data_IF_844498230983
#
_entry.id   IF_844498230983
#
_cell.length_a   1.000
_cell.length_b   1.000
_cell.length_c   1.000
_cell.angle_alpha   90.00
_cell.angle_beta   90.00
_cell.angle_gamma   90.00
#
_symmetry.space_group_name_H-M   'P 1'
#
loop_
_entity.id
_entity.type
_entity.pdbx_description
1 polymer ?
#
# COMPACT_ATOMS: atom_id res chain seq x y z
N UNK A 1 -20.26 -12.79 19.13
CA UNK A 1 -20.57 -12.72 17.51
C UNK A 1 -21.95 -13.62 17.50
N UNK A 2 -21.87 -14.83 17.57
CA UNK A 2 -23.16 -15.71 17.64
C UNK A 2 -24.03 -15.87 18.63
N UNK A 3 -24.07 -15.26 19.52
CA UNK A 3 -25.11 -15.23 20.87
C UNK A 3 -25.85 -13.71 20.28
N UNK A 4 -25.03 -12.76 20.01
CA UNK A 4 -25.95 -11.08 19.57
C UNK A 4 -27.04 -11.37 18.26
N UNK A 5 -26.29 -12.39 17.46
CA UNK A 5 -27.49 -12.90 16.15
C UNK A 5 -28.17 -13.57 16.67
N UNK A 6 -28.40 -14.64 17.67
CA UNK A 6 -29.52 -15.60 18.42
C UNK A 6 -30.51 -14.55 19.23
N UNK A 7 -29.80 -13.77 19.84
CA UNK A 7 -30.43 -12.65 20.75
C UNK A 7 -31.17 -11.83 19.67
N UNK A 8 -30.72 -11.12 19.19
CA UNK A 8 -31.82 -10.71 17.73
C UNK A 8 -32.80 -11.25 17.47
N UNK A 9 -32.42 -12.74 16.49
CA UNK A 9 -33.72 -12.90 16.02
C UNK A 9 -34.46 -13.65 16.81
N UNK A 10 -33.76 -14.14 18.29
CA UNK A 10 -35.11 -14.16 19.04
C UNK A 10 -35.89 -12.84 19.21
N UNK A 11 -35.74 -11.26 19.02
CA UNK A 11 -35.86 -10.60 19.44
C UNK A 11 -37.05 -10.29 18.32
N UNK A 12 -36.67 -10.78 17.11
CA UNK A 12 -37.30 -10.22 15.91
C UNK A 12 -38.38 -11.38 15.50
N UNK A 13 -38.38 -12.40 16.13
CA UNK A 13 -39.39 -13.81 16.00
C UNK A 13 -40.32 -13.43 17.07
N UNK A 14 -40.00 -12.52 18.50
CA UNK A 14 -41.30 -11.91 18.85
C UNK A 14 -41.70 -10.42 18.75
N UNK A 15 -41.37 -10.23 18.26
CA UNK A 15 -41.47 -8.73 17.22
C UNK A 15 -42.72 -9.16 16.27
N UNK A 16 -42.41 -10.32 15.33
CA UNK A 16 -43.24 -10.96 14.12
C UNK A 16 -44.30 -10.87 14.85
N UNK A 17 -44.67 -12.02 16.20
CA UNK A 17 -45.54 -12.43 17.10
C UNK A 17 -46.29 -11.49 17.04
N UNK A 18 -45.99 -10.68 17.57
CA UNK A 18 -47.04 -9.19 18.04
C UNK A 18 -47.58 -8.52 17.28
N UNK A 19 -46.64 -8.43 15.66
CA UNK A 19 -47.20 -7.44 15.03
C UNK A 19 -48.97 -8.70 14.60
N UNK A 20 -48.35 -9.78 13.96
CA UNK A 20 -49.43 -11.11 13.70
C UNK A 20 -50.70 -10.50 14.37
N UNK A 21 -50.64 -10.49 15.90
CA UNK A 21 -51.93 -10.68 17.18
C UNK A 21 -52.05 -9.14 16.89
N UNK A 22 -51.34 -7.76 16.42
CA UNK A 22 -51.59 -6.90 16.24
C UNK A 22 -53.05 -6.86 15.14
N UNK A 23 -52.41 -7.26 13.96
CA UNK A 23 -53.04 -7.50 12.81
C UNK A 23 -55.06 -7.86 13.03
N UNK A 24 -54.78 -9.27 13.74
CA UNK A 24 -56.12 -9.59 14.27
C UNK A 24 -56.77 -8.80 15.30
N UNK A 25 -55.98 -8.28 15.90
CA UNK A 25 -57.15 -7.04 16.67
C UNK A 25 -57.29 -6.31 16.01
N UNK A 26 -56.84 -5.31 15.14
CA UNK A 26 -57.42 -4.63 14.32
C UNK A 26 -58.27 -5.01 13.20
N UNK A 27 -58.44 -6.10 12.40
CA UNK A 27 -59.71 -6.80 11.73
C UNK A 27 -60.80 -6.78 12.56
N UNK A 28 -60.45 -7.46 13.44
CA UNK A 28 -61.73 -7.67 14.73
C UNK A 28 -62.49 -6.03 14.66
N UNK A 29 -61.68 -4.95 15.56
CA UNK A 29 -61.99 -3.90 15.79
C UNK A 29 -63.02 -2.88 14.17
N UNK A 30 -62.53 -3.56 13.40
CA UNK A 30 -63.01 -3.32 11.44
C UNK A 30 -64.02 -4.07 11.63
N UNK A 31 -64.52 -4.77 12.53
CA UNK A 31 -66.16 -5.20 11.96
C UNK A 31 -66.93 -5.40 13.16
N UNK A 32 -66.66 -4.18 14.32
CA UNK A 32 -67.03 -3.82 15.69
C UNK A 32 -67.45 -2.58 15.29
N UNK A 33 -68.85 -2.44 15.81
CA UNK A 33 -69.92 -0.82 16.49
C UNK A 33 -68.84 -0.28 17.22
N UNK A 34 -68.90 0.90 17.49
CA UNK A 34 -68.44 2.15 18.22
C UNK A 34 -69.28 1.53 19.64
N UNK A 35 -68.18 1.64 20.43
CA UNK A 35 -68.68 1.46 22.37
C UNK A 35 -67.59 0.55 22.88
N UNK A 36 -68.20 0.23 23.80
CA UNK A 36 -67.59 -0.31 25.02
C UNK A 36 -66.51 -1.78 24.56
N UNK A 37 -67.67 -2.89 23.85
CA UNK A 37 -66.80 -4.02 23.67
C UNK A 37 -65.21 -3.43 22.42
N UNK A 38 -65.68 -2.66 22.03
CA UNK A 38 -64.66 -2.01 20.42
C UNK A 38 -63.55 -1.16 21.65
N UNK A 39 -64.02 -0.59 22.50
CA UNK A 39 -63.27 -0.27 23.15
C UNK A 39 -61.97 -0.93 24.52
N UNK A 40 -62.68 -1.97 24.51
CA UNK A 40 -61.80 -3.13 25.52
C UNK A 40 -60.84 -3.76 24.47
N UNK A 41 -61.26 -4.55 22.79
CA UNK A 41 -60.45 -4.76 22.04
C UNK A 41 -59.24 -3.75 21.71
N UNK A 42 -59.78 -2.41 21.85
CA UNK A 42 -58.70 -1.28 21.42
C UNK A 42 -58.12 -1.24 22.81
N UNK A 43 -57.79 -1.46 24.08
CA UNK A 43 -56.98 -1.86 25.37
C UNK A 43 -56.25 -2.65 25.01
N UNK A 44 -56.73 -3.95 24.52
CA UNK A 44 -55.88 -5.03 24.45
C UNK A 44 -54.74 -4.76 23.33
N UNK A 45 -55.24 -4.25 22.01
CA UNK A 45 -54.41 -3.80 21.16
C UNK A 45 -53.35 -3.05 21.19
N UNK A 46 -54.06 -2.07 22.59
CA UNK A 46 -52.69 -0.87 22.85
C UNK A 46 -51.46 -1.59 24.20
N UNK A 47 -51.87 -2.69 24.40
CA UNK A 47 -50.85 -3.37 25.29
C UNK A 47 -49.86 -4.44 24.84
N UNK A 48 -50.31 -4.79 23.75
CA UNK A 48 -49.63 -5.74 22.89
C UNK A 48 -48.45 -4.75 21.80
N UNK A 49 -48.91 -3.55 21.59
CA UNK A 49 -48.19 -2.25 20.79
C UNK A 49 -47.62 -1.71 21.85
N UNK A 50 -47.28 -1.45 22.97
CA UNK A 50 -46.59 -1.09 23.65
C UNK A 50 -45.52 -2.53 24.34
N UNK A 51 -46.37 -3.83 24.10
CA UNK A 51 -44.96 -4.72 24.08
C UNK A 51 -44.39 -4.81 22.90
N UNK A 52 -44.47 -4.61 21.62
CA UNK A 52 -43.88 -4.67 20.10
C UNK A 52 -43.10 -3.72 20.48
N UNK A 53 -43.19 -2.13 21.03
CA UNK A 53 -42.42 -1.46 21.17
C UNK A 53 -40.83 -1.60 21.46
N UNK A 54 -41.16 -1.99 23.08
CA UNK A 54 -40.34 -2.44 24.13
C UNK A 54 -39.05 -3.30 23.21
N UNK A 55 -39.44 -4.40 22.46
CA UNK A 55 -38.72 -5.43 21.59
C UNK A 55 -38.22 -4.42 20.62
N UNK A 56 -38.71 -3.88 19.59
CA UNK A 56 -38.33 -2.87 18.56
C UNK A 56 -36.87 -2.32 19.66
N UNK A 57 -37.37 -1.90 21.15
CA UNK A 57 -36.51 -0.96 21.05
C UNK A 57 -34.83 -1.63 21.76
N UNK A 58 -35.10 -2.66 22.03
CA UNK A 58 -33.99 -4.05 22.59
C UNK A 58 -33.45 -4.24 21.53
N UNK A 59 -34.41 -4.24 20.16
CA UNK A 59 -33.65 -4.87 18.79
C UNK A 59 -32.35 -3.70 18.52
N UNK A 60 -33.15 -2.76 18.45
CA UNK A 60 -32.36 -1.50 18.11
C UNK A 60 -30.89 -0.87 19.04
N UNK A 61 -30.83 -0.95 19.91
CA UNK A 61 -30.03 -1.10 21.01
C UNK A 61 -29.19 -2.38 20.95
N UNK A 62 -29.72 -3.58 20.65
CA UNK A 62 -28.10 -4.40 20.01
C UNK A 62 -27.93 -4.01 19.10
N UNK A 63 -28.48 -3.33 18.09
CA UNK A 63 -27.45 -3.20 16.56
C UNK A 63 -26.60 -2.18 16.76
N UNK A 64 -26.92 -1.36 17.57
CA UNK A 64 -25.76 -0.24 17.96
C UNK A 64 -24.64 -0.70 18.63
N UNK A 65 -25.68 -1.73 19.15
CA UNK A 65 -23.69 -2.39 20.35
C UNK A 65 -23.13 -3.14 19.08
N UNK A 66 -23.75 -3.83 17.93
CA UNK A 66 -22.83 -4.50 16.68
C UNK A 66 -22.16 -3.43 15.84
N UNK A 67 -23.32 -3.17 15.78
CA UNK A 67 -22.02 -1.20 15.02
C UNK A 67 -20.92 -1.27 15.81
N UNK A 68 -21.00 -0.60 17.20
CA UNK A 68 -19.92 -0.47 17.99
C UNK A 68 -18.54 -1.23 18.15
N UNK A 69 -19.29 -2.37 17.88
CA UNK A 69 -18.34 -4.02 18.25
C UNK A 69 -17.62 -3.74 16.51
N UNK A 70 -18.17 -3.91 15.78
CA UNK A 70 -17.80 -3.93 14.37
C UNK A 70 -16.55 -3.11 14.28
N UNK A 71 -16.98 -1.51 14.69
CA UNK A 71 -15.74 -0.18 14.88
C UNK A 71 -14.50 -0.67 15.00
N UNK A 72 -15.04 -1.48 16.60
CA UNK A 72 -13.78 -1.57 17.56
C UNK A 72 -13.30 -2.93 16.97
N UNK A 73 -13.34 -3.64 16.21
CA UNK A 73 -12.95 -4.82 15.59
C UNK A 73 -12.10 -4.17 14.32
N UNK A 74 -12.48 -3.10 13.78
CA UNK A 74 -11.87 -2.14 12.60
C UNK A 74 -10.21 -1.79 13.35
N UNK A 75 -10.63 -1.08 14.05
CA UNK A 75 -9.85 -0.58 15.37
C UNK A 75 -8.72 -1.85 15.67
N UNK A 76 -9.19 -2.67 16.00
CA UNK A 76 -8.22 -3.61 16.42
C UNK A 76 -7.45 -4.37 15.23
N UNK A 77 -7.88 -4.55 14.38
CA UNK A 77 -7.17 -4.99 12.73
C UNK A 77 -6.38 -3.62 12.69
N UNK A 78 -6.20 -2.50 12.23
CA UNK A 78 -5.26 -1.42 11.82
C UNK A 78 -4.01 -1.48 12.95
N UNK A 79 -4.49 -1.84 13.94
CA UNK A 79 -3.31 -2.05 15.50
C UNK A 79 -2.50 -2.89 15.22
N UNK A 80 -3.46 -4.03 14.78
CA UNK A 80 -2.19 -5.56 14.54
C UNK A 80 -1.80 -5.20 13.52
N UNK A 81 -1.83 -4.28 12.17
CA UNK A 81 -1.10 -4.30 11.05
C UNK A 81 0.06 -3.02 12.03
N UNK A 82 -0.48 -1.84 11.96
CA UNK A 82 0.42 -1.86 12.55
C UNK A 82 1.66 -2.06 13.66
N UNK A 83 1.47 -2.82 14.66
CA UNK A 83 2.68 -3.71 15.30
C UNK A 83 3.31 -4.35 14.63
N UNK A 84 2.35 -5.15 12.96
CA UNK A 84 3.50 -5.83 12.28
C UNK A 84 4.59 -5.23 11.92
N UNK A 85 3.99 -3.64 11.43
CA UNK A 85 5.00 -2.54 10.66
C UNK A 85 6.40 -2.63 11.47
N UNK A 86 5.96 -2.21 12.74
CA UNK A 86 6.89 -1.85 14.01
C UNK A 86 7.89 -2.71 14.60
N UNK A 87 6.89 -3.72 14.80
CA UNK A 87 8.15 -5.35 14.76
C UNK A 87 8.63 -5.77 13.27
N UNK A 88 8.47 -5.34 12.07
CA UNK A 88 9.51 -5.42 10.96
C UNK A 88 10.32 -4.29 10.94
N UNK A 89 9.92 -3.48 11.63
CA UNK A 89 11.16 -1.68 11.78
C UNK A 89 11.89 -2.31 12.48
N UNK A 90 11.99 -2.87 13.86
CA UNK A 90 12.44 -3.51 15.11
C UNK A 90 13.38 -4.35 14.35
N UNK A 91 12.80 -5.01 13.74
CA UNK A 91 14.29 -6.39 13.05
C UNK A 91 15.34 -5.29 11.87
N UNK A 92 14.38 -4.69 11.05
CA UNK A 92 15.63 -3.56 10.23
C UNK A 92 16.91 -3.10 10.95
N UNK A 93 16.15 -2.41 12.22
CA UNK A 93 17.18 -1.37 12.66
C UNK A 93 17.98 -2.54 13.38
N UNK A 94 17.61 -4.01 13.53
CA UNK A 94 18.90 -5.07 14.54
C UNK A 94 19.61 -5.20 13.64
N UNK A 95 18.98 -5.46 11.91
CA UNK A 95 19.97 -6.00 10.88
C UNK A 95 20.64 -4.86 10.92
N UNK A 96 20.32 -3.51 10.48
CA UNK A 96 21.05 -2.50 10.29
C UNK A 96 22.34 -2.37 11.17
N UNK A 97 21.75 -2.45 12.39
CA UNK A 97 23.50 -2.22 13.64
C UNK A 97 23.87 -3.31 13.27
N UNK A 98 23.47 -4.60 13.30
CA UNK A 98 24.64 -5.90 12.29
C UNK A 98 25.78 -5.52 11.63
N UNK A 99 24.84 -4.97 10.59
CA UNK A 99 25.80 -4.50 9.47
C UNK A 99 26.82 -3.27 9.75
N UNK A 100 25.97 -2.06 10.25
CA UNK A 100 26.97 -1.35 10.75
C UNK A 100 28.19 -1.63 11.54
N UNK A 101 28.28 -2.63 12.54
CA UNK A 101 29.15 -3.46 13.13
C UNK A 101 29.61 -4.38 12.58
N UNK A 102 29.66 -4.76 11.40
CA UNK A 102 30.38 -4.99 10.50
C UNK A 102 31.17 -4.43 9.05
N UNK A 103 30.80 -3.10 8.87
CA UNK A 103 31.73 -2.25 8.63
C UNK A 103 32.93 -2.12 10.01
N UNK A 104 33.72 -2.76 9.47
CA UNK A 104 35.21 -2.45 10.38
C UNK A 104 35.65 -0.63 10.03
N UNK A 105 35.84 0.01 11.32
CA UNK A 105 36.20 1.23 11.33
C UNK A 105 37.44 1.09 11.05
N UNK A 106 38.24 -0.06 11.33
CA UNK A 106 40.04 -0.03 11.03
C UNK A 106 39.54 -0.07 9.19
N UNK A 107 39.12 -0.61 8.60
CA UNK A 107 38.97 -0.31 7.48
C UNK A 107 39.11 0.79 6.57
N UNK A 108 38.11 2.15 7.53
CA UNK A 108 38.08 3.31 7.02
C UNK A 108 39.21 3.90 7.24
N UNK A 109 40.06 3.82 8.54
CA UNK A 109 41.08 4.11 8.87
C UNK A 109 42.40 3.55 7.73
N UNK A 110 42.27 2.56 7.79
CA UNK A 110 43.26 1.83 6.22
C UNK A 110 42.74 2.58 4.90
N UNK A 111 41.53 2.64 4.81
CA UNK A 111 41.05 3.26 3.62
C UNK A 111 41.31 5.13 3.39
N UNK A 112 41.53 5.67 4.66
CA UNK A 112 42.04 6.85 4.70
C UNK A 112 43.88 6.83 4.90
N UNK A 113 44.41 6.03 5.12
CA UNK A 113 45.79 5.71 5.14
C UNK A 113 46.18 5.38 3.26
N UNK A 114 45.50 4.45 2.92
CA UNK A 114 46.08 4.64 1.33
C UNK A 114 45.03 5.36 0.58
N UNK A 115 44.01 6.63 1.32
CA UNK A 115 44.23 7.75 0.45
C UNK A 115 44.81 8.66 0.43
N UNK A 116 45.77 8.47 1.50
CA UNK A 116 46.99 9.64 1.88
C UNK A 116 48.07 9.12 1.16
N UNK A 117 48.50 8.18 1.42
CA UNK A 117 49.39 6.75 0.34
C UNK A 117 49.03 7.49 -1.10
N UNK A 118 47.68 6.85 -1.58
CA UNK A 118 47.62 7.42 -2.93
C UNK A 118 47.73 8.84 -3.31
N UNK A 119 47.10 9.91 -2.91
CA UNK A 119 47.54 11.18 -2.57
C UNK A 119 48.87 11.61 -2.95
N UNK A 120 49.82 11.19 -2.34
CA UNK A 120 51.15 11.19 -1.88
C UNK A 120 51.86 10.59 -3.19
N UNK A 121 51.48 9.15 -3.58
CA UNK A 121 52.05 8.56 -4.97
C UNK A 121 51.66 9.50 -6.17
N UNK A 122 50.44 9.87 -6.31
CA UNK A 122 49.85 10.99 -7.14
C UNK A 122 50.56 11.98 -7.46
N UNK A 123 51.09 12.94 -6.52
CA UNK A 123 52.09 13.59 -6.32
C UNK A 123 53.41 13.50 -6.28
N UNK A 124 54.15 12.37 -6.24
CA UNK A 124 55.06 11.76 -6.67
C UNK A 124 55.37 11.87 -8.00
N UNK A 125 54.37 10.60 -8.66
CA UNK A 125 54.01 10.52 -9.75
C UNK A 125 54.04 12.24 -11.06
N UNK A 126 52.83 12.79 -10.19
CA UNK A 126 53.46 14.56 -11.09
C UNK A 126 54.62 14.90 -10.77
N UNK A 127 55.61 14.79 -9.66
CA UNK A 127 56.71 15.42 -9.75
C UNK A 127 57.83 14.73 -10.19
N UNK A 128 57.92 13.04 -10.49
CA UNK A 128 58.74 12.11 -11.35
C UNK A 128 58.77 12.55 -12.91
N UNK A 129 57.04 12.72 -13.38
CA UNK A 129 56.67 13.19 -14.38
C UNK A 129 57.19 14.64 -14.78
N UNK A 130 57.04 15.41 -13.81
CA UNK A 130 57.90 16.95 -13.78
C UNK A 130 59.03 16.80 -13.92
N UNK A 131 59.99 16.12 -13.06
CA UNK A 131 61.42 16.03 -13.06
C UNK A 131 61.94 15.49 -14.39
N UNK A 132 60.94 14.62 -14.78
CA UNK A 132 61.32 14.38 -16.51
C UNK A 132 61.06 14.93 -17.73
N UNK A 133 59.69 16.02 -17.90
CA UNK A 133 59.57 17.08 -18.61
C UNK A 133 59.39 18.04 -17.80
N UNK A 134 60.68 18.84 -18.10
CA UNK A 134 60.48 20.41 -18.12
C UNK A 134 59.73 20.81 -19.19
N UNK A 135 58.41 21.12 -18.69
CA UNK A 135 56.99 21.51 -19.41
C UNK A 135 57.58 22.09 -20.33
N UNK A 136 57.54 22.37 -21.39
CA UNK A 136 57.41 23.10 -22.94
C UNK A 136 56.45 24.28 -22.02
N UNK A 137 56.37 26.05 -21.61
CA UNK A 137 55.56 26.98 -21.65
C UNK A 137 54.30 26.64 -22.62
N UNK A 138 53.29 25.99 -22.26
CA UNK A 138 52.26 25.51 -23.27
C UNK A 138 51.16 27.27 -23.04
N UNK A 139 51.72 28.01 -24.65
CA UNK A 139 51.06 28.72 -24.94
C UNK A 139 49.32 29.17 -24.65
N UNK A 140 49.23 29.68 -23.63
CA UNK A 140 47.57 29.63 -23.56
C UNK A 140 46.71 30.16 -25.01
N UNK A 141 47.29 31.16 -25.53
CA UNK A 141 46.97 31.20 -26.88
C UNK A 141 46.69 30.31 -28.16
N UNK A 142 47.54 29.10 -27.77
CA UNK A 142 46.97 27.65 -28.97
C UNK A 142 45.99 27.06 -28.41
N UNK A 143 45.87 27.05 -27.13
CA UNK A 143 44.81 26.46 -25.99
C UNK A 143 43.90 26.93 -26.66
N UNK A 144 43.36 28.50 -26.33
CA UNK A 144 42.23 29.13 -26.36
C UNK A 144 41.71 28.52 -28.28
N UNK A 145 42.72 28.46 -29.18
CA UNK A 145 42.41 28.09 -30.33
C UNK A 145 42.11 26.73 -30.56
N UNK A 146 42.18 25.46 -29.82
CA UNK A 146 41.63 24.61 -30.04
C UNK A 146 40.03 24.38 -29.16
N UNK A 147 40.20 25.55 -27.81
CA UNK A 147 39.10 25.33 -27.74
C UNK A 147 37.88 25.82 -28.75
N UNK A 148 38.25 27.00 -29.30
CA UNK A 148 37.40 27.65 -30.66
C UNK A 148 36.71 26.28 -31.31
N UNK A 149 38.00 25.90 -32.00
CA UNK A 149 37.68 24.66 -32.81
C UNK A 149 37.15 23.71 -32.24
N UNK A 150 36.97 23.00 -31.51
CA UNK A 150 35.78 22.13 -30.48
C UNK A 150 34.57 22.74 -30.59
N UNK A 151 34.17 23.76 -30.24
CA UNK A 151 33.53 24.39 -30.02
C UNK A 151 32.63 24.23 -31.52
N UNK A 152 33.09 24.22 -32.33
CA UNK A 152 32.37 24.84 -33.81
C UNK A 152 32.30 23.08 -34.05
N UNK A 153 32.98 21.88 -33.82
CA UNK A 153 32.96 20.76 -34.00
C UNK A 153 31.58 20.46 -33.34
N UNK A 154 31.54 20.26 -32.29
CA UNK A 154 30.18 20.27 -31.36
C UNK A 154 28.99 21.36 -32.08
N UNK A 155 28.87 22.71 -32.53
CA UNK A 155 27.54 22.96 -33.01
C UNK A 155 27.49 22.50 -34.35
N UNK A 156 28.44 21.80 -35.24
CA UNK A 156 28.29 21.00 -36.31
C UNK A 156 27.34 19.58 -36.38
N UNK A 157 27.02 19.29 -35.09
CA UNK A 157 26.37 17.92 -34.14
C UNK A 157 25.33 18.43 -33.97
N UNK A 158 24.63 19.81 -34.11
CA UNK A 158 23.41 19.77 -33.75
C UNK A 158 22.26 19.78 -34.75
N UNK A 159 22.20 18.58 -35.82
CA UNK A 159 21.50 18.27 -36.63
C UNK A 159 20.92 17.06 -36.01
N UNK A 160 20.03 17.36 -35.29
CA UNK A 160 18.98 16.61 -33.66
C UNK A 160 17.63 15.87 -35.40
N UNK A 161 18.16 15.62 -36.65
CA UNK A 161 17.25 14.27 -37.52
C UNK A 161 17.16 13.33 -36.66
N UNK A 162 17.16 12.96 -35.41
CA UNK A 162 16.94 11.58 -34.26
C UNK A 162 15.85 12.20 -33.87
N UNK A 163 15.31 13.29 -33.20
CA UNK A 163 14.34 13.61 -32.68
C UNK A 163 12.91 13.46 -33.43
N UNK A 164 12.39 13.45 -34.57
CA UNK A 164 11.19 13.02 -35.32
C UNK A 164 10.84 11.93 -35.80
N UNK A 165 11.78 11.13 -35.74
CA UNK A 165 11.81 9.70 -36.08
C UNK A 165 11.07 8.65 -35.28
N UNK A 166 11.25 9.54 -33.57
CA UNK A 166 10.71 8.63 -32.96
C UNK A 166 8.69 9.09 -32.18
N UNK A 167 8.35 10.58 -32.80
CA UNK A 167 7.08 10.76 -33.04
C UNK A 167 5.99 9.50 -34.05
N UNK A 168 6.55 9.33 -34.82
CA UNK A 168 5.39 8.78 -35.77
C UNK A 168 5.43 6.67 -35.90
N UNK A 169 6.27 5.99 -35.13
CA UNK A 169 5.73 4.74 -34.76
C UNK A 169 4.62 4.38 -34.23
N UNK A 170 4.30 3.14 -35.27
CA UNK A 170 2.85 2.48 -34.59
C UNK A 170 2.81 2.07 -33.51
N UNK A 171 1.18 2.18 -33.10
CA UNK A 171 1.20 1.40 -31.61
C UNK A 171 1.16 -0.27 -31.79
N UNK A 172 1.50 -0.40 -30.78
CA UNK A 172 2.01 -1.87 -30.14
C UNK A 172 0.87 -3.29 -30.44
N UNK A 173 0.57 -4.07 -31.13
CA UNK A 173 -0.47 -5.23 -31.15
C UNK A 173 -0.32 -6.07 -29.87
N UNK A 174 -1.96 -5.91 -29.56
CA UNK A 174 -1.97 -6.57 -28.23
C UNK A 174 -2.01 -8.18 -28.53
N UNK A 175 -1.10 -8.76 -27.89
CA UNK A 175 -0.73 -10.32 -27.26
C UNK A 175 -0.68 -10.23 -25.61
N UNK A 176 -1.86 -11.71 -25.63
CA UNK A 176 -1.71 -11.76 -24.32
C UNK A 176 -0.57 -12.84 -23.77
N UNK A 177 -0.13 -12.98 -22.36
CA UNK A 177 0.91 -13.45 -22.18
C UNK A 177 1.17 -14.90 -22.24
N UNK A 178 2.30 -15.44 -22.89
CA UNK A 178 2.13 -17.18 -23.01
C UNK A 178 3.56 -17.10 -22.31
N UNK A 179 3.31 -18.20 -21.54
CA UNK A 179 4.15 -19.12 -20.54
C UNK A 179 5.20 -19.77 -21.74
N UNK A 180 6.48 -19.00 -21.04
CA UNK A 180 7.76 -19.97 -21.79
C UNK A 180 8.50 -20.51 -20.58
N UNK A 181 8.98 -21.95 -21.31
CA UNK A 181 10.09 -22.48 -20.64
C UNK A 181 11.35 -22.42 -20.70
N UNK A 182 12.42 -22.44 -19.47
CA UNK A 182 13.77 -22.37 -19.70
C UNK A 182 14.40 -23.40 -20.66
N UNK A 183 15.83 -23.61 -20.83
CA UNK A 183 15.92 -25.21 -21.42
C UNK A 183 16.16 -26.36 -20.11
N UNK A 184 15.71 -26.25 -19.13
CA UNK A 184 16.02 -26.77 -17.66
C UNK A 184 14.32 -26.89 -17.18
N UNK A 185 13.06 -26.76 -18.92
CA UNK A 185 11.80 -27.21 -18.04
C UNK A 185 11.19 -26.16 -16.79
N UNK A 186 11.62 -24.93 -16.45
CA UNK A 186 11.14 -24.06 -15.49
C UNK A 186 10.38 -23.06 -16.20
N UNK A 187 8.95 -22.89 -15.53
CA UNK A 187 8.73 -21.80 -16.30
C UNK A 187 8.85 -20.57 -15.52
N UNK A 188 9.02 -19.72 -16.78
CA UNK A 188 10.17 -17.93 -16.37
C UNK A 188 8.53 -17.02 -17.39
N UNK A 189 8.61 -16.06 -16.33
CA UNK A 189 8.04 -15.14 -16.73
C UNK A 189 8.87 -14.25 -18.21
N UNK A 190 8.35 -13.09 -18.86
CA UNK A 190 8.88 -11.51 -19.59
C UNK A 190 10.43 -11.89 -19.41
N UNK A 191 10.42 -11.49 -18.31
CA UNK A 191 11.85 -10.96 -17.89
C UNK A 191 12.88 -12.42 -17.56
N UNK A 192 12.15 -13.28 -18.34
CA UNK A 192 13.26 -14.53 -17.90
C UNK A 192 13.12 -15.18 -16.19
N UNK A 193 12.85 -14.28 -15.52
CA UNK A 193 12.85 -15.29 -14.52
C UNK A 193 11.52 -16.31 -13.56
N UNK A 194 12.15 -16.80 -13.12
CA UNK A 194 11.45 -18.32 -12.48
C UNK A 194 10.04 -18.24 -12.24
N UNK A 195 9.39 -18.39 -12.87
CA UNK A 195 7.41 -18.41 -11.97
C UNK A 195 8.17 -19.84 -10.49
N UNK A 196 7.84 -19.18 -9.24
CA UNK A 196 8.32 -20.22 -8.00
C UNK A 196 6.43 -20.50 -7.54
N UNK A 197 6.17 -21.36 -7.81
CA UNK A 197 4.64 -22.16 -6.98
C UNK A 197 4.18 -21.88 -6.69
N UNK A 198 2.92 -20.99 -5.94
CA UNK A 198 2.51 -20.61 -4.75
C UNK A 198 2.11 -21.69 -3.69
N UNK A 199 2.77 -21.94 -3.20
CA UNK A 199 2.24 -23.19 -2.02
C UNK A 199 1.12 -22.12 -1.18
#
# INVERSE_FOLDING_TARGET
>A
LNEFFFRAESIDKKIARLDAELVKYKDQMKKMREGPAKNTVKQKALRVLKQKRMYEQQRDNLSQQSFNMEQANYTIQALKDTKTTVDAMKLGVKEMKKAYKQVKIDQIEDIQDQLEDMMEEANEVQEALSRSYGTPEIDEDDLEAELDALGDELLADEDNSYLDEAASAPAIPEVTPTDTKNKDGVLVDEFGLPKIPAT
#
